data_IF_287369306115
#
_entry.id   IF_287369306115
#
_cell.length_a   1.000
_cell.length_b   1.000
_cell.length_c   1.000
_cell.angle_alpha   90.00
_cell.angle_beta   90.00
_cell.angle_gamma   90.00
#
_symmetry.space_group_name_H-M   'P 1'
#
loop_
_entity.id
_entity.type
_entity.pdbx_description
1 polymer ?
#
# COMPACT_ATOMS: atom_id res chain seq x y z
N UNK A 1 33.69 7.08 22.92
CA UNK A 1 32.85 7.31 23.09
C UNK A 1 31.43 7.87 22.37
N UNK A 2 31.59 7.13 20.91
CA UNK A 2 30.85 7.49 19.95
C UNK A 2 29.97 6.65 19.48
N UNK A 3 29.09 5.88 20.34
CA UNK A 3 28.29 4.50 20.62
C UNK A 3 26.96 5.39 21.09
N UNK A 4 27.11 6.41 20.58
CA UNK A 4 25.70 7.57 21.31
C UNK A 4 25.16 8.14 20.52
N UNK A 5 24.92 8.77 19.57
CA UNK A 5 24.52 9.79 18.58
C UNK A 5 23.05 8.74 17.71
N UNK A 6 23.58 8.08 17.38
CA UNK A 6 23.00 6.98 16.36
C UNK A 6 22.97 5.28 17.41
N UNK A 7 21.29 4.55 17.54
CA UNK A 7 19.94 5.44 17.64
C UNK A 7 20.38 6.79 18.58
N UNK A 8 19.41 7.23 17.99
CA UNK A 8 18.14 8.39 18.97
C UNK A 8 17.07 8.98 18.43
N UNK A 9 16.47 9.24 17.06
CA UNK A 9 15.49 9.30 16.23
C UNK A 9 15.00 8.52 15.92
N UNK A 10 15.30 6.99 15.43
CA UNK A 10 14.30 6.51 14.59
C UNK A 10 14.21 5.64 13.55
N UNK A 11 15.32 6.32 12.70
CA UNK A 11 15.62 6.04 11.07
C UNK A 11 15.25 5.09 10.71
N UNK A 12 16.72 3.65 11.63
CA UNK A 12 16.22 2.41 11.07
C UNK A 12 14.41 1.61 11.14
N UNK A 13 13.83 2.19 12.35
CA UNK A 13 12.63 1.66 12.27
C UNK A 13 11.94 1.96 11.41
N UNK A 14 12.09 3.74 11.13
CA UNK A 14 10.79 3.96 9.93
C UNK A 14 11.45 3.67 8.68
N UNK A 15 13.11 2.90 8.18
CA UNK A 15 13.09 2.40 7.14
C UNK A 15 12.45 1.22 7.10
N UNK A 16 12.63 0.34 8.39
CA UNK A 16 12.44 -0.96 7.72
C UNK A 16 10.49 -0.89 8.25
N UNK A 17 10.04 0.01 8.76
CA UNK A 17 8.37 -0.13 8.48
C UNK A 17 8.16 0.50 7.32
N UNK A 18 8.41 1.54 6.33
CA UNK A 18 8.69 1.91 5.03
C UNK A 18 8.54 0.54 4.37
N UNK A 19 10.24 -0.20 4.26
CA UNK A 19 10.31 -1.59 3.75
C UNK A 19 9.50 -2.43 3.89
N UNK A 20 8.97 -2.90 4.89
CA UNK A 20 7.89 -3.56 5.13
C UNK A 20 6.41 -3.19 4.53
N UNK A 21 5.80 -2.06 5.02
CA UNK A 21 4.58 -1.71 4.08
C UNK A 21 4.58 -1.83 2.91
N UNK A 22 5.96 -1.52 1.98
CA UNK A 22 5.94 -1.27 0.46
C UNK A 22 6.05 -3.05 0.18
N UNK A 23 6.65 -3.77 0.53
CA UNK A 23 6.57 -4.91 0.71
C UNK A 23 4.76 -5.81 0.24
N UNK A 24 4.18 -5.59 1.69
CA UNK A 24 3.14 -5.69 2.55
C UNK A 24 1.91 -5.13 1.48
N UNK A 25 2.47 -4.07 0.81
CA UNK A 25 1.45 -3.30 -0.04
C UNK A 25 1.69 -4.11 -1.67
N UNK A 26 2.78 -4.14 -1.53
CA UNK A 26 3.24 -4.63 -3.16
C UNK A 26 2.44 -5.72 -3.29
N UNK A 27 2.45 -6.83 -2.46
CA UNK A 27 1.81 -8.06 -2.30
C UNK A 27 0.24 -8.17 -2.07
N UNK A 28 -0.32 -6.84 -1.82
CA UNK A 28 -1.69 -6.94 -2.37
C UNK A 28 -2.34 -6.07 -2.94
N UNK A 29 -1.59 -5.65 -4.13
CA UNK A 29 -2.25 -4.76 -5.03
C UNK A 29 -3.46 -5.30 -6.09
N UNK A 30 -2.36 -6.51 -6.40
CA UNK A 30 -3.46 -7.57 -7.46
C UNK A 30 -4.43 -8.11 -6.92
N UNK A 31 -4.87 -8.50 -5.45
CA UNK A 31 -5.92 -9.20 -4.71
C UNK A 31 -7.06 -7.85 -4.27
N UNK A 32 -6.52 -6.62 -3.99
CA UNK A 32 -7.13 -5.82 -4.10
C UNK A 32 -7.47 -4.88 -5.48
N UNK A 33 -6.94 -4.88 -6.58
CA UNK A 33 -7.45 -4.19 -7.80
C UNK A 33 -8.25 -5.76 -8.62
N UNK A 34 -8.33 -6.64 -7.86
CA UNK A 34 -9.62 -7.89 -8.09
C UNK A 34 -10.74 -7.92 -7.20
N UNK A 35 -10.47 -7.58 -5.84
CA UNK A 35 -11.92 -6.65 -5.31
C UNK A 35 -12.26 -5.94 -5.47
N UNK A 36 -12.03 -4.60 -5.84
CA UNK A 36 -12.55 -3.59 -6.43
C UNK A 36 -13.18 -3.28 -7.56
N UNK A 37 -12.62 -4.15 -8.34
CA UNK A 37 -12.76 -3.97 -10.17
C UNK A 37 -14.31 -4.00 -9.97
N UNK A 38 -15.01 -2.74 -11.38
CA UNK A 38 -16.15 -2.55 -11.29
C UNK A 38 -16.90 -1.81 -10.54
N UNK A 39 -16.57 -2.00 -9.21
CA UNK A 39 -16.76 -0.85 -8.17
C UNK A 39 -16.69 0.19 -7.95
N UNK A 40 -15.39 0.68 -9.01
CA UNK A 40 -14.77 1.83 -8.79
C UNK A 40 -14.56 2.51 -9.91
N UNK A 41 -15.13 2.31 -11.23
CA UNK A 41 -15.22 2.74 -12.48
C UNK A 41 -16.34 4.14 -12.90
N UNK A 42 -17.66 4.19 -11.87
CA UNK A 42 -18.36 5.62 -11.90
C UNK A 42 -17.82 6.10 -10.90
N UNK A 43 -17.24 5.82 -9.72
CA UNK A 43 -17.08 6.68 -8.72
C UNK A 43 -16.27 7.66 -9.43
N UNK A 44 -16.07 9.04 -8.19
CA UNK A 44 -15.20 9.87 -8.39
C UNK A 44 -13.65 9.45 -7.75
N UNK A 45 -12.44 10.09 -7.93
CA UNK A 45 -11.22 9.60 -7.83
C UNK A 45 -11.41 9.76 -5.61
N UNK A 46 -12.16 10.31 -5.11
CA UNK A 46 -12.17 10.81 -3.36
C UNK A 46 -12.94 9.71 -3.48
N UNK A 47 -14.02 9.75 -3.97
CA UNK A 47 -14.86 8.41 -3.72
C UNK A 47 -14.44 6.99 -3.36
N UNK A 48 -13.68 6.45 -4.70
CA UNK A 48 -12.55 5.67 -5.39
C UNK A 48 -11.54 5.34 -4.16
N UNK A 49 -10.93 6.60 -3.80
CA UNK A 49 -9.84 6.90 -2.63
C UNK A 49 -10.02 6.22 -1.52
N UNK A 50 -11.60 6.46 -1.25
CA UNK A 50 -12.19 6.18 0.40
C UNK A 50 -12.64 4.47 0.01
N UNK A 51 -13.23 3.94 -0.71
CA UNK A 51 -13.53 3.01 -1.52
C UNK A 51 -12.15 1.98 -1.17
N UNK A 52 -11.26 2.46 -1.81
CA UNK A 52 -10.12 1.17 -1.81
C UNK A 52 -9.93 0.96 -0.62
N UNK A 53 -9.48 2.15 0.44
CA UNK A 53 -9.06 2.30 1.63
C UNK A 53 -9.96 1.26 2.42
N UNK A 54 -11.21 1.70 2.51
CA UNK A 54 -11.97 0.61 3.23
C UNK A 54 -12.11 -0.80 3.34
N UNK A 55 -12.06 -1.37 1.83
CA UNK A 55 -11.87 -2.69 1.01
C UNK A 55 -10.35 -3.50 1.75
N UNK A 56 -9.48 -2.77 1.45
CA UNK A 56 -8.13 -2.96 1.32
C UNK A 56 -7.60 -3.48 3.21
N UNK A 57 -8.12 -3.00 4.13
CA UNK A 57 -7.95 -3.47 4.94
C UNK A 57 -7.79 -4.90 5.76
N UNK A 58 -8.65 -5.68 5.09
CA UNK A 58 -8.62 -7.20 5.59
C UNK A 58 -7.84 -7.92 4.80
N UNK A 59 -7.18 -7.67 3.67
CA UNK A 59 -6.76 -8.16 3.01
C UNK A 59 -4.89 -8.05 3.28
N UNK A 60 -4.71 -6.45 3.97
CA UNK A 60 -3.60 -5.88 3.71
C UNK A 60 -3.32 -6.49 5.08
N UNK A 61 -4.32 -6.79 6.14
CA UNK A 61 -4.00 -6.86 7.61
C UNK A 61 -3.77 -8.66 7.64
N UNK A 62 -4.10 -9.12 7.06
CA UNK A 62 -4.08 -10.58 6.56
C UNK A 62 -2.39 -10.63 6.09
N UNK A 63 -2.00 -9.98 4.79
CA UNK A 63 -0.57 -10.26 4.78
C UNK A 63 0.45 -9.67 5.19
N UNK A 64 -0.02 -8.31 6.22
CA UNK A 64 0.96 -7.94 6.85
C UNK A 64 1.24 -9.12 8.25
N UNK A 65 0.39 -9.60 9.12
CA UNK A 65 0.53 -11.15 10.01
C UNK A 65 1.58 -11.76 9.27
N UNK A 66 1.53 -12.17 7.90
CA UNK A 66 2.32 -13.59 7.17
C UNK A 66 3.34 -13.04 6.51
N UNK A 67 4.25 -11.65 6.57
CA UNK A 67 5.01 -11.07 6.58
C UNK A 67 5.87 -10.78 7.49
N UNK A 68 4.99 -10.64 8.82
CA UNK A 68 5.87 -9.97 9.95
C UNK A 68 6.39 -11.55 10.48
N UNK A 69 5.23 -12.54 10.80
CA UNK A 69 5.57 -13.94 11.20
C UNK A 69 6.96 -14.70 10.21
N UNK A 70 7.41 -14.25 9.16
CA UNK A 70 8.31 -14.55 8.54
C UNK A 70 9.28 -14.19 9.14
N UNK A 71 9.85 -12.85 9.35
CA UNK A 71 10.56 -12.23 9.91
C UNK A 71 11.30 -12.45 11.33
N UNK A 72 11.65 -14.07 11.54
CA UNK A 72 12.29 -14.27 13.31
C UNK A 72 13.55 -13.32 13.73
N UNK A 73 13.73 -13.01 14.98
CA UNK A 73 14.70 -12.20 15.45
C UNK A 73 15.39 -10.93 15.46
N UNK A 74 13.99 -10.46 14.82
CA UNK A 74 13.94 -8.99 15.08
C UNK A 74 13.12 -7.75 16.02
N UNK A 75 13.10 -7.39 16.25
CA UNK A 75 12.00 -6.02 16.51
C UNK A 75 11.33 -5.36 15.94
N UNK A 76 10.27 -6.07 15.64
CA UNK A 76 9.20 -5.68 14.37
C UNK A 76 8.58 -4.59 14.45
N UNK A 77 8.20 -3.51 13.86
CA UNK A 77 6.74 -2.97 13.91
C UNK A 77 5.63 -3.26 14.35
N UNK A 78 4.75 -3.11 14.95
CA UNK A 78 3.79 -3.81 15.09
C UNK A 78 2.33 -3.96 13.84
N UNK A 79 1.45 -4.92 13.62
CA UNK A 79 1.18 -5.47 12.96
C UNK A 79 -0.29 -4.44 12.18
N UNK A 80 -0.68 -3.68 13.25
CA UNK A 80 -1.83 -2.35 12.58
C UNK A 80 -1.01 -1.42 12.14
N UNK A 81 0.08 -1.30 13.02
CA UNK A 81 1.16 0.23 11.98
C UNK A 81 1.55 0.01 10.37
N UNK A 82 1.80 -1.63 10.09
CA UNK A 82 2.22 -1.47 8.69
C UNK A 82 0.94 -2.00 7.94
N UNK A 83 0.19 -2.60 8.68
CA UNK A 83 -1.34 -2.70 7.61
C UNK A 83 -1.88 -1.04 7.75
N UNK A 84 -1.82 -0.07 8.54
CA UNK A 84 -2.06 0.94 7.93
C UNK A 84 -1.06 2.22 7.22
N UNK A 85 -0.11 1.94 6.98
CA UNK A 85 1.13 2.67 6.21
C UNK A 85 1.01 1.74 5.24
N UNK A 86 0.60 0.16 4.96
CA UNK A 86 0.90 -0.45 3.70
C UNK A 86 -0.62 -0.22 2.80
N UNK A 87 -1.39 0.21 3.45
CA UNK A 87 -2.96 0.88 2.72
C UNK A 87 -2.53 2.15 2.21
N UNK A 88 -2.03 2.62 3.13
CA UNK A 88 -2.23 4.04 2.17
C UNK A 88 -0.97 4.16 1.07
N UNK A 89 0.12 3.18 1.17
CA UNK A 89 0.67 3.13 0.05
C UNK A 89 0.65 2.11 -1.24
N UNK A 90 -0.70 1.24 -1.03
CA UNK A 90 -1.21 0.40 -1.90
C UNK A 90 -2.30 1.11 -2.55
N UNK A 91 -3.25 2.03 -2.18
CA UNK A 91 -4.03 3.08 -2.22
C UNK A 91 -4.10 3.39 -4.14
N UNK A 92 -3.07 4.48 -3.84
CA UNK A 92 -2.60 5.14 -5.44
C UNK A 92 -2.21 4.12 -6.59
N UNK A 93 -2.06 2.87 -5.90
CA UNK A 93 -1.28 2.02 -7.01
C UNK A 93 -2.66 0.94 -7.16
N UNK A 94 -3.53 0.82 -6.48
CA UNK A 94 -5.00 0.51 -7.35
C UNK A 94 -5.72 1.90 -8.03
N UNK A 95 -5.81 2.60 -7.80
CA UNK A 95 -6.32 3.67 -8.21
C UNK A 95 -5.57 3.97 -9.58
N UNK A 96 -4.33 3.71 -9.62
CA UNK A 96 -3.08 3.92 -10.96
C UNK A 96 -4.17 2.61 -12.10
N UNK A 97 -3.90 1.93 -11.44
CA UNK A 97 -4.14 0.24 -12.25
C UNK A 97 -5.72 0.10 -12.97
N UNK A 98 -6.58 0.84 -11.89
CA UNK A 98 -7.59 0.67 -12.13
C UNK A 98 -8.13 2.11 -13.62
N UNK A 99 -6.93 3.24 -13.44
CA UNK A 99 -7.30 4.05 -14.36
C UNK A 99 -7.90 5.48 -13.74
N UNK A 100 -8.77 5.47 -12.45
CA UNK A 100 -9.36 6.10 -11.93
C UNK A 100 -8.64 7.67 -11.60
N UNK A 101 -9.28 8.45 -12.12
CA UNK A 101 -8.78 9.57 -12.00
C UNK A 101 -7.83 10.44 -13.71
N UNK A 102 -7.70 9.48 -14.86
CA UNK A 102 -7.10 9.68 -16.00
C UNK A 102 -7.63 10.09 -16.99
N UNK A 103 -7.70 11.41 -16.83
CA UNK A 103 -8.33 11.72 -18.46
C UNK A 103 -8.81 10.35 -19.69
N UNK A 104 -9.87 10.25 -19.64
CA UNK A 104 -10.42 9.28 -20.95
C UNK A 104 -9.74 9.83 -22.33
N UNK A 105 -9.36 11.17 -22.51
CA UNK A 105 -8.44 11.76 -23.47
C UNK A 105 -7.26 11.24 -24.11
N UNK A 106 -6.62 11.06 -22.32
CA UNK A 106 -5.35 10.05 -22.86
C UNK A 106 -5.13 9.04 -23.64
N UNK A 107 -6.06 8.19 -23.34
CA UNK A 107 -5.85 6.66 -24.03
C UNK A 107 -5.71 6.16 -24.95
N UNK A 108 -6.84 7.58 -26.25
CA UNK A 108 -6.72 7.24 -27.45
C UNK A 108 -5.52 7.64 -28.65
N UNK A 109 -4.27 8.44 -27.73
CA UNK A 109 -3.20 8.28 -28.30
C UNK A 109 -2.25 7.62 -28.46
N UNK A 110 -2.66 6.19 -27.67
CA UNK A 110 -2.00 5.20 -28.11
C UNK A 110 -2.04 4.23 -29.07
N UNK A 111 -2.99 4.14 -29.50
CA UNK A 111 -3.65 3.57 -30.68
C UNK A 111 -3.54 4.01 -32.16
N UNK A 112 -2.67 4.85 -32.08
CA UNK A 112 -2.47 5.56 -34.07
C UNK A 112 -0.79 5.89 -33.81
N UNK A 113 -0.89 4.90 -33.55
CA UNK A 113 1.44 4.80 -34.10
C UNK A 113 1.99 3.57 -34.13
#
# INVERSE_FOLDING_TARGET
MINKIAKLLGADSASRMDALSRQVADSCVESVCQLVRGSIESMTFSEARGYVRARAGSIVRRQARLTISRHTGAKLPGVDAVTRAATEQLVPLVLRQAGVGVPKAASKLRLAA
#
